data_IF_888998127016
#
_entry.id   IF_888998127016
#
_cell.length_a   1.000
_cell.length_b   1.000
_cell.length_c   1.000
_cell.angle_alpha   90.00
_cell.angle_beta   90.00
_cell.angle_gamma   90.00
#
_symmetry.space_group_name_H-M   'P 1'
#
loop_
_entity.id
_entity.type
_entity.pdbx_description
1 polymer ?
#
# COMPACT_ATOMS: atom_id res chain seq x y z
N UNK A 1 -9.48 -11.72 -17.67
CA UNK A 1 -8.34 -11.75 -17.19
C UNK A 1 -8.14 -13.22 -15.95
N UNK A 2 -7.22 -13.89 -15.98
CA UNK A 2 -7.05 -14.80 -14.72
C UNK A 2 -5.93 -14.99 -14.24
N UNK A 3 -5.48 -14.45 -13.14
CA UNK A 3 -4.69 -15.06 -12.04
C UNK A 3 -4.60 -15.93 -11.61
N UNK A 4 -3.12 -16.12 -11.13
CA UNK A 4 -2.93 -17.62 -10.40
C UNK A 4 -1.71 -17.39 -9.45
N UNK A 5 -2.67 -16.90 -7.95
CA UNK A 5 -2.23 -16.43 -7.03
C UNK A 5 -2.14 -17.55 -5.58
N UNK A 6 -1.30 -18.27 -4.97
CA UNK A 6 -1.43 -19.03 -3.59
C UNK A 6 -0.57 -18.45 -2.45
N UNK A 7 -1.00 -19.14 -1.01
CA UNK A 7 -0.51 -17.91 -0.63
C UNK A 7 1.18 -18.78 -0.30
N UNK A 8 2.13 -17.94 0.23
CA UNK A 8 3.43 -18.04 0.09
C UNK A 8 3.68 -18.67 1.53
N UNK A 9 2.72 -19.66 1.89
CA UNK A 9 3.02 -20.16 3.45
C UNK A 9 4.83 -20.93 3.52
N UNK A 10 5.13 -20.48 4.74
CA UNK A 10 6.92 -21.55 5.00
C UNK A 10 6.57 -22.47 5.14
N UNK A 11 7.32 -23.81 4.55
CA UNK A 11 7.16 -24.92 5.28
C UNK A 11 7.91 -25.08 6.76
N UNK A 12 7.60 -25.47 7.51
CA UNK A 12 7.76 -26.35 8.91
C UNK A 12 8.65 -27.78 8.43
N UNK A 13 9.40 -27.58 9.93
CA UNK A 13 10.12 -29.22 10.00
C UNK A 13 9.65 -30.57 9.76
N UNK A 14 8.16 -30.21 10.27
CA UNK A 14 6.88 -31.20 10.95
C UNK A 14 6.34 -31.62 9.37
N UNK A 15 6.89 -30.69 8.40
CA UNK A 15 5.83 -30.66 7.08
C UNK A 15 4.29 -29.83 7.12
N UNK A 16 4.33 -29.36 8.43
CA UNK A 16 2.82 -28.08 8.25
C UNK A 16 3.59 -26.93 7.40
N UNK A 17 2.20 -26.89 7.13
CA UNK A 17 2.68 -24.77 6.74
C UNK A 17 2.08 -24.42 7.54
N UNK A 18 2.87 -22.46 7.55
CA UNK A 18 2.24 -22.02 8.57
C UNK A 18 1.70 -20.46 7.46
N UNK A 19 0.63 -20.22 7.86
CA UNK A 19 -0.33 -18.99 6.88
C UNK A 19 -0.07 -17.89 8.21
N UNK A 20 0.19 -16.63 7.74
CA UNK A 20 0.64 -15.49 8.52
C UNK A 20 -0.82 -14.33 8.29
N UNK A 21 -1.22 -14.02 8.52
CA UNK A 21 -2.32 -12.41 8.25
C UNK A 21 -1.17 -11.91 7.12
N UNK A 22 -0.02 -11.84 7.04
CA UNK A 22 0.62 -10.85 6.59
C UNK A 22 0.41 -11.92 4.79
N UNK A 23 0.58 -12.81 4.61
CA UNK A 23 0.35 -13.56 3.62
C UNK A 23 -1.45 -13.78 2.93
N UNK A 24 -2.06 -13.58 3.70
CA UNK A 24 -3.57 -13.36 3.36
C UNK A 24 -3.77 -12.10 3.68
N UNK A 25 -3.26 -11.05 3.56
CA UNK A 25 -3.49 -9.59 3.48
C UNK A 25 -2.21 -9.21 1.83
N UNK A 26 -1.36 -9.87 1.49
CA UNK A 26 -1.00 -9.81 0.11
C UNK A 26 -1.79 -10.01 -0.75
N UNK A 27 -1.90 -11.76 -0.41
CA UNK A 27 -2.62 -12.42 -1.27
C UNK A 27 -4.17 -11.96 -1.77
N UNK A 28 -5.07 -11.31 -0.70
CA UNK A 28 -6.11 -9.95 -0.78
C UNK A 28 -5.62 -9.20 -1.83
N UNK A 29 -4.96 -8.01 -1.27
CA UNK A 29 -4.29 -7.21 -2.08
C UNK A 29 -4.04 -7.55 -3.61
N UNK A 30 -3.06 -8.27 -3.94
CA UNK A 30 -3.03 -9.11 -5.41
C UNK A 30 -4.11 -9.17 -6.63
N UNK A 31 -5.48 -9.98 -5.58
CA UNK A 31 -6.15 -10.05 -6.22
C UNK A 31 -7.22 -9.16 -6.63
N UNK A 32 -7.44 -8.07 -5.70
CA UNK A 32 -7.56 -6.42 -5.81
C UNK A 32 -7.47 -6.05 -6.68
N UNK A 33 -5.87 -5.71 -7.05
CA UNK A 33 -5.08 -5.27 -8.05
C UNK A 33 -5.67 -6.06 -9.02
N UNK A 34 -5.45 -7.51 -9.74
CA UNK A 34 -6.12 -7.60 -10.70
C UNK A 34 -7.41 -7.66 -10.99
N UNK A 35 -8.03 -7.74 -10.19
CA UNK A 35 -9.55 -6.73 -10.58
C UNK A 35 -9.64 -5.52 -10.73
N UNK A 36 -9.36 -4.75 -10.09
CA UNK A 36 -9.34 -3.31 -10.87
C UNK A 36 -8.71 -3.15 -12.08
N UNK A 37 -7.57 -4.03 -12.68
CA UNK A 37 -7.25 -4.12 -13.82
C UNK A 37 -8.40 -3.78 -14.97
N UNK A 38 -9.15 -4.75 -14.33
CA UNK A 38 -10.87 -5.32 -15.58
C UNK A 38 -11.05 -3.44 -15.94
N UNK A 39 -10.88 -2.46 -15.32
CA UNK A 39 -11.57 -0.82 -14.94
C UNK A 39 -10.39 -0.34 -15.82
N UNK A 40 -9.31 0.02 -14.94
CA UNK A 40 -7.89 0.37 -15.67
C UNK A 40 -6.78 -0.79 -15.80
N UNK A 41 -6.27 -1.13 -16.96
CA UNK A 41 -6.37 0.02 -18.64
C UNK A 41 -7.42 -0.87 -18.89
N UNK A 42 -8.39 -1.51 -18.77
CA UNK A 42 -9.42 -2.49 -20.21
C UNK A 42 -10.32 -1.32 -20.18
N UNK A 43 -11.14 -1.11 -19.44
CA UNK A 43 -11.81 0.12 -19.77
C UNK A 43 -12.32 1.43 -20.12
N UNK A 44 -11.28 2.23 -18.76
CA UNK A 44 -10.79 3.48 -19.38
C UNK A 44 -9.07 3.07 -19.61
N UNK A 45 -8.73 2.95 -20.62
CA UNK A 45 -7.65 2.19 -21.65
C UNK A 45 -6.79 3.48 -20.84
N UNK A 46 -5.44 3.14 -21.40
CA UNK A 46 -3.87 3.66 -21.28
C UNK A 46 -2.97 3.01 -22.32
N UNK A 47 -1.93 4.44 -22.48
CA UNK A 47 -0.61 3.98 -23.47
C UNK A 47 0.60 2.93 -22.27
N UNK A 48 0.44 1.87 -21.94
CA UNK A 48 1.37 1.75 -21.03
C UNK A 48 2.73 1.76 -20.96
N UNK A 49 2.63 1.60 -22.25
CA UNK A 49 4.27 1.56 -22.59
C UNK A 49 5.15 2.79 -22.21
N UNK A 50 4.20 4.10 -22.62
CA UNK A 50 4.56 5.16 -22.70
C UNK A 50 4.25 5.75 -20.95
N UNK A 51 3.15 5.47 -20.81
CA UNK A 51 2.95 5.78 -19.09
C UNK A 51 2.40 5.02 -18.17
N UNK A 52 2.98 4.04 -17.18
CA UNK A 52 3.22 2.80 -17.17
C UNK A 52 2.07 3.03 -15.51
N UNK A 53 2.29 3.89 -15.27
CA UNK A 53 1.58 4.52 -13.79
C UNK A 53 -0.01 4.73 -14.28
N UNK A 54 -0.27 5.36 -15.33
CA UNK A 54 -1.76 5.34 -15.88
C UNK A 54 -2.48 4.41 -15.53
N UNK A 55 -1.58 2.89 -15.75
CA UNK A 55 -1.74 1.65 -16.00
C UNK A 55 -1.79 1.05 -14.20
N UNK A 56 -0.74 0.67 -13.61
CA UNK A 56 -0.29 0.57 -12.71
C UNK A 56 -0.74 1.39 -11.28
N UNK A 57 -0.55 2.57 -11.53
CA UNK A 57 -0.58 3.43 -10.53
C UNK A 57 -2.01 3.98 -10.03
N UNK A 58 -2.62 4.40 -10.89
CA UNK A 58 -4.02 4.41 -11.12
C UNK A 58 -4.64 3.12 -10.30
N UNK A 59 -4.41 1.93 -10.82
CA UNK A 59 -4.99 0.89 -9.97
C UNK A 59 -4.13 0.24 -8.69
N UNK A 60 -3.07 0.98 -8.52
CA UNK A 60 -2.51 0.48 -6.95
C UNK A 60 -2.94 1.25 -6.08
N UNK A 61 -3.59 3.23 -6.79
CA UNK A 61 -4.17 4.27 -5.63
C UNK A 61 -5.89 3.53 -5.13
N UNK A 62 -6.71 2.80 -6.65
CA UNK A 62 -7.76 2.26 -6.08
C UNK A 62 -7.92 0.93 -5.14
N UNK A 63 -6.63 0.13 -5.39
CA UNK A 63 -6.35 -1.29 -4.81
C UNK A 63 -6.53 -1.00 -2.86
N UNK A 64 -5.36 0.35 -2.78
CA UNK A 64 -5.08 0.94 -1.65
C UNK A 64 -6.32 1.33 -1.10
N UNK A 65 -7.37 1.83 -1.82
CA UNK A 65 -8.65 2.42 -0.77
C UNK A 65 -9.36 1.20 -0.84
N UNK A 66 -9.57 -0.09 -1.31
CA UNK A 66 -10.49 -1.44 -1.41
C UNK A 66 -9.78 -2.12 0.24
N UNK A 67 -8.75 -1.97 0.03
CA UNK A 67 -7.50 -2.58 1.34
C UNK A 67 -7.90 -2.10 2.63
N UNK A 68 -8.10 -0.70 2.38
CA UNK A 68 -8.54 -0.20 3.78
C UNK A 68 -9.62 0.21 4.22
N UNK A 69 -10.61 -0.19 3.20
CA UNK A 69 -11.71 -0.71 3.75
C UNK A 69 -12.01 -2.58 3.94
N UNK A 70 -10.81 -2.95 3.57
CA UNK A 70 -10.80 -4.55 3.97
C UNK A 70 -11.13 -4.76 5.71
N UNK A 71 -9.82 -4.49 6.43
CA UNK A 71 -10.03 -4.66 7.80
C UNK A 71 -9.54 -3.33 8.26
N UNK A 72 -9.58 -2.81 9.46
CA UNK A 72 -8.70 -2.01 9.90
C UNK A 72 -7.60 -2.57 10.33
N UNK A 73 -6.17 -1.65 10.05
CA UNK A 73 -5.11 -1.92 10.34
C UNK A 73 -4.77 -2.85 9.30
N UNK A 74 -4.99 -2.56 7.96
CA UNK A 74 -4.80 -3.37 6.61
C UNK A 74 -3.13 -2.70 6.53
N UNK A 75 -2.19 -3.72 6.15
CA UNK A 75 -1.17 -3.96 6.41
C UNK A 75 -0.93 -3.50 4.56
N UNK A 76 -1.28 -2.67 4.26
CA UNK A 76 -0.85 -2.10 2.76
C UNK A 76 0.97 -2.13 2.60
N UNK A 77 1.50 -2.61 1.31
CA UNK A 77 2.57 -2.48 0.57
C UNK A 77 2.40 -1.03 -0.09
N UNK A 78 1.93 -0.37 -0.66
CA UNK A 78 1.89 0.68 -1.48
C UNK A 78 0.44 1.82 -0.92
N UNK A 79 0.82 2.64 -1.35
CA UNK A 79 -0.36 4.17 -0.91
C UNK A 79 0.44 5.01 0.06
N UNK A 80 0.61 3.86 1.50
CA UNK A 80 0.69 5.24 2.66
C UNK A 80 1.85 5.97 2.17
N UNK A 81 1.80 7.17 2.65
CA UNK A 81 3.09 8.12 2.31
C UNK A 81 4.61 7.72 3.20
N UNK A 82 4.25 7.04 4.02
CA UNK A 82 5.52 6.77 5.18
C UNK A 82 6.18 5.69 4.13
N UNK A 83 5.35 4.79 3.57
CA UNK A 83 6.25 4.02 2.44
C UNK A 83 7.16 4.31 1.53
N UNK A 84 7.16 5.81 0.93
CA UNK A 84 7.42 5.92 -0.34
C UNK A 84 9.20 6.84 0.05
N UNK A 85 9.11 7.48 1.26
CA UNK A 85 10.11 8.12 1.63
C UNK A 85 11.48 7.82 1.25
N UNK A 86 11.53 6.50 1.45
CA UNK A 86 12.77 5.65 0.74
C UNK A 86 13.58 5.73 -0.74
N UNK A 87 11.96 5.78 -1.43
CA UNK A 87 12.51 5.92 -3.02
C UNK A 87 12.35 7.48 -3.05
N UNK A 88 11.80 8.29 -2.60
CA UNK A 88 11.70 9.84 -3.20
C UNK A 88 13.33 10.63 -2.79
N UNK A 89 14.33 9.36 -1.63
CA UNK A 89 15.97 9.98 -1.51
C UNK A 89 16.26 9.04 -2.15
N UNK A 90 16.35 8.25 -3.36
CA UNK A 90 16.80 7.48 -4.06
C UNK A 90 17.28 8.26 -5.10
N UNK A 91 19.05 8.28 -5.20
CA UNK A 91 19.62 8.90 -6.87
C UNK A 91 19.15 8.07 -7.67
N UNK A 92 18.21 7.03 -7.76
CA UNK A 92 17.89 6.05 -9.43
C UNK A 92 16.19 6.22 -9.09
N UNK A 93 15.87 7.39 -8.25
CA UNK A 93 14.31 8.13 -8.72
C UNK A 93 14.75 8.37 -10.29
N UNK A 94 13.43 8.17 -11.03
CA UNK A 94 13.03 8.91 -12.55
C UNK A 94 11.46 9.40 -12.05
N UNK A 95 10.76 10.84 -12.62
CA UNK A 95 10.27 11.22 -12.73
C UNK A 95 9.13 10.00 -13.45
N UNK A 96 7.61 10.11 -12.28
CA UNK A 96 6.67 9.13 -12.96
C UNK A 96 6.48 8.83 -14.65
N UNK A 97 6.43 10.11 -14.89
CA UNK A 97 6.30 10.42 -16.58
C UNK A 97 7.06 9.73 -17.59
N UNK A 98 8.11 8.86 -16.56
CA UNK A 98 9.19 8.20 -17.80
C UNK A 98 8.50 7.15 -18.18
N UNK A 99 8.77 6.74 -19.63
CA UNK A 99 8.58 5.42 -20.27
C UNK A 99 8.65 4.06 -19.79
N UNK A 100 8.26 2.93 -19.82
CA UNK A 100 8.35 1.94 -19.49
C UNK A 100 10.07 1.43 -19.14
N UNK A 101 10.60 1.51 -20.26
CA UNK A 101 11.93 1.10 -20.42
C UNK A 101 13.04 1.91 -19.74
N UNK A 102 12.69 2.54 -19.65
CA UNK A 102 13.52 4.42 -18.95
C UNK A 102 13.52 4.21 -17.22
N UNK A 103 12.52 3.29 -16.65
CA UNK A 103 12.10 3.24 -15.38
C UNK A 103 13.15 2.74 -14.63
N UNK A 104 13.73 2.80 -13.75
CA UNK A 104 15.08 2.26 -12.76
C UNK A 104 14.38 1.63 -11.98
N UNK A 105 13.43 2.03 -10.99
CA UNK A 105 12.53 1.12 -9.98
C UNK A 105 11.56 1.11 -10.22
N UNK A 106 11.01 -0.10 -10.75
CA UNK A 106 9.74 -0.31 -11.50
C UNK A 106 8.57 -0.01 -10.89
N UNK A 107 9.00 -1.32 -9.53
CA UNK A 107 7.75 -1.06 -8.73
C UNK A 107 7.30 0.17 -7.95
N UNK A 108 8.40 0.92 -7.76
CA UNK A 108 8.16 2.10 -7.09
C UNK A 108 7.54 3.35 -7.81
N UNK A 109 8.26 3.52 -8.95
CA UNK A 109 7.70 4.24 -10.11
C UNK A 109 6.36 4.30 -10.17
N UNK A 110 6.35 3.11 -11.33
CA UNK A 110 5.09 2.83 -11.58
C UNK A 110 3.89 2.54 -11.00
N UNK A 111 3.82 1.64 -9.99
CA UNK A 111 2.65 1.41 -8.60
C UNK A 111 2.90 2.71 -7.09
N UNK A 112 3.93 2.24 -6.91
CA UNK A 112 4.08 3.51 -4.95
C UNK A 112 3.56 4.97 -5.27
N UNK A 113 5.04 5.45 -6.06
CA UNK A 113 4.97 6.74 -6.28
C UNK A 113 3.26 7.25 -6.53
N UNK A 114 2.85 6.96 -7.73
CA UNK A 114 1.73 7.59 -8.37
C UNK A 114 0.24 7.43 -7.62
N UNK A 115 0.52 6.68 -6.99
CA UNK A 115 -0.76 5.87 -5.84
C UNK A 115 -0.86 6.95 -4.77
N UNK A 116 0.33 7.00 -4.10
CA UNK A 116 0.98 7.82 -2.96
C UNK A 116 0.43 9.16 -2.97
N UNK A 117 0.89 9.56 -4.80
CA UNK A 117 0.36 11.12 -5.23
C UNK A 117 -1.04 11.14 -4.59
N UNK A 118 -1.71 10.40 -5.59
CA UNK A 118 -3.15 9.98 -5.52
C UNK A 118 -3.94 10.26 -4.22
N UNK A 119 -3.26 9.58 -3.29
CA UNK A 119 -3.56 8.98 -2.11
C UNK A 119 -3.39 10.65 -1.24
N UNK A 120 -2.76 11.29 -1.58
CA UNK A 120 -2.31 12.80 -0.50
C UNK A 120 -3.26 13.79 -1.41
N UNK A 121 -3.63 13.67 -2.60
CA UNK A 121 -4.30 14.43 -3.21
C UNK A 121 -5.61 14.64 -2.80
N UNK A 122 -6.26 12.93 -2.91
CA UNK A 122 -7.42 12.42 -2.26
C UNK A 122 -7.77 13.22 -0.63
N UNK A 123 -6.40 13.30 0.14
CA UNK A 123 -6.95 12.55 1.56
C UNK A 123 -6.50 14.04 2.47
N UNK A 124 -5.49 14.54 1.56
CA UNK A 124 -4.35 16.40 2.25
C UNK A 124 -5.37 17.19 1.41
N UNK A 125 -5.57 17.58 0.15
CA UNK A 125 -5.07 18.62 -0.78
C UNK A 125 -6.87 18.96 -1.17
N UNK A 126 -7.27 18.11 -1.78
CA UNK A 126 -8.79 18.37 -2.37
C UNK A 126 -9.77 18.18 -1.65
N UNK A 127 -9.33 17.22 -0.96
CA UNK A 127 -10.76 16.58 -0.09
C UNK A 127 -11.49 15.51 -0.45
N UNK A 128 -11.84 14.70 0.16
CA UNK A 128 -12.32 13.11 -0.36
C UNK A 128 -13.73 13.46 -1.43
N UNK A 129 -14.34 14.41 -1.10
CA UNK A 129 -15.62 14.58 -2.11
C UNK A 129 -15.67 15.52 -3.37
N UNK A 130 -14.47 15.99 -3.31
CA UNK A 130 -14.14 16.94 -4.50
C UNK A 130 -13.03 15.79 -5.16
N UNK A 131 -12.21 14.98 -5.08
CA UNK A 131 -11.17 14.06 -5.79
C UNK A 131 -12.34 13.10 -5.94
N UNK A 132 -12.77 12.80 -5.27
CA UNK A 132 -14.49 11.64 -6.08
C UNK A 132 -15.01 12.24 -7.40
N UNK A 133 -15.89 12.81 -6.59
CA UNK A 133 -15.98 13.93 -8.04
C UNK A 133 -15.14 13.91 -8.94
N UNK A 134 -14.27 14.35 -9.02
CA UNK A 134 -13.37 14.43 -10.11
C UNK A 134 -12.77 13.36 -11.02
N UNK A 135 -12.65 12.98 -9.97
CA UNK A 135 -11.89 10.90 -10.36
C UNK A 135 -13.40 10.25 -11.07
N UNK A 136 -14.52 10.35 -10.47
CA UNK A 136 -15.56 9.78 -11.27
C UNK A 136 -16.27 10.38 -12.63
N UNK A 137 -15.87 11.63 -12.69
CA UNK A 137 -15.85 12.03 -13.99
C UNK A 137 -14.80 11.60 -15.03
N UNK A 138 -13.67 11.63 -14.44
CA UNK A 138 -12.80 11.10 -14.91
C UNK A 138 -12.74 9.67 -16.03
N UNK A 139 -13.18 8.75 -14.77
CA UNK A 139 -13.46 7.20 -15.25
C UNK A 139 -14.86 7.82 -16.22
N UNK A 140 -15.83 8.20 -16.02
CA UNK A 140 -17.00 8.54 -16.98
C UNK A 140 -16.41 9.16 -18.19
N UNK A 141 -16.12 10.19 -18.28
CA UNK A 141 -15.54 11.00 -19.48
C UNK A 141 -14.50 10.29 -20.66
N UNK A 142 -14.19 9.11 -19.76
CA UNK A 142 -12.36 8.42 -20.67
C UNK A 142 -13.25 6.91 -20.72
N UNK A 143 -14.03 6.21 -20.14
CA UNK A 143 -14.81 4.70 -20.46
C UNK A 143 -14.62 4.69 -21.99
N UNK A 144 -13.57 3.51 -22.55
CA UNK A 144 -13.94 3.28 -23.60
C UNK A 144 -13.44 3.77 -24.49
N UNK A 145 -12.09 4.68 -24.16
CA UNK A 145 -11.52 5.84 -25.12
C UNK A 145 -9.68 5.39 -24.08
N UNK A 146 -9.18 5.76 -24.87
CA UNK A 146 -7.54 5.98 -24.54
C UNK A 146 -6.92 6.99 -23.88
N UNK A 147 -7.08 7.90 -23.14
CA UNK A 147 -6.29 9.07 -22.62
C UNK A 147 -4.82 9.09 -22.14
N UNK A 148 -4.54 10.41 -22.17
CA UNK A 148 -3.33 10.45 -21.61
C UNK A 148 -3.02 10.96 -20.49
N UNK A 149 -1.83 11.12 -20.05
CA UNK A 149 -1.65 12.15 -18.65
C UNK A 149 -2.32 13.46 -18.25
N UNK A 150 -2.11 14.30 -19.40
CA UNK A 150 -3.00 15.47 -19.90
C UNK A 150 -4.46 15.96 -19.37
N UNK A 151 -4.87 14.11 -20.27
CA UNK A 151 -6.35 14.30 -20.17
C UNK A 151 -6.89 14.03 -18.71
N UNK A 152 -6.11 12.83 -18.13
CA UNK A 152 -6.21 12.74 -16.58
C UNK A 152 -6.22 14.39 -16.02
N UNK A 153 -4.61 15.08 -15.99
CA UNK A 153 -4.65 16.17 -15.23
C UNK A 153 -5.73 16.98 -15.31
N UNK A 154 -6.19 17.64 -16.98
CA UNK A 154 -7.12 18.11 -16.88
C UNK A 154 -8.38 18.19 -16.70
N UNK A 155 -8.97 16.71 -16.83
CA UNK A 155 -10.24 15.99 -16.30
C UNK A 155 -10.31 16.91 -14.55
N UNK A 156 -9.41 16.02 -13.51
CA UNK A 156 -9.38 16.28 -12.48
C UNK A 156 -9.36 17.87 -12.18
N UNK A 157 -8.57 18.54 -12.90
CA UNK A 157 -8.27 20.21 -12.13
C UNK A 157 -10.22 20.88 -13.04
N UNK A 158 -10.36 20.48 -14.21
CA UNK A 158 -11.78 21.31 -14.51
C UNK A 158 -13.11 20.53 -13.81
N UNK A 159 -12.94 19.22 -12.92
CA UNK A 159 -13.89 18.99 -12.45
C UNK A 159 -14.05 19.04 -11.03
N UNK A 160 -12.72 19.37 -10.30
CA UNK A 160 -12.52 19.90 -8.98
C UNK A 160 -12.83 21.69 -8.97
N UNK A 161 -12.61 22.14 -9.74
CA UNK A 161 -12.36 23.43 -10.34
C UNK A 161 -11.30 24.13 -9.72
N UNK A 162 -10.15 23.54 -9.32
CA UNK A 162 -8.89 23.83 -8.78
C UNK A 162 -7.41 23.42 -9.73
N UNK A 163 -6.75 24.68 -9.76
CA UNK A 163 -5.32 24.52 -10.52
C UNK A 163 -4.25 23.56 -9.32
N UNK A 164 -4.01 22.37 -10.19
CA UNK A 164 -2.91 21.30 -9.36
C UNK A 164 -1.13 21.06 -10.54
N UNK A 165 -1.53 22.27 -11.34
CA UNK A 165 -0.65 22.27 -12.06
C UNK A 165 0.90 22.06 -11.32
N UNK A 166 1.06 22.82 -10.32
CA UNK A 166 2.09 22.75 -8.96
C UNK A 166 2.07 21.62 -8.74
N UNK A 167 1.29 21.09 -8.70
CA UNK A 167 0.85 19.61 -7.76
C UNK A 167 1.37 18.56 -8.56
N UNK A 168 1.06 18.40 -10.07
CA UNK A 168 1.48 17.66 -11.14
C UNK A 168 2.77 17.72 -11.73
N UNK A 169 3.50 18.87 -11.78
CA UNK A 169 4.55 19.28 -11.52
C UNK A 169 5.98 18.61 -10.94
N UNK A 170 5.94 18.50 -9.54
CA UNK A 170 6.22 18.16 -8.21
C UNK A 170 6.20 17.08 -8.17
N UNK A 171 4.96 16.35 -8.53
CA UNK A 171 4.56 14.63 -8.04
C UNK A 171 5.47 13.74 -9.43
N UNK A 172 5.20 14.47 -10.92
CA UNK A 172 4.57 13.55 -12.26
C UNK A 172 5.97 13.42 -12.79
N UNK A 173 6.44 15.14 -12.70
CA UNK A 173 7.66 15.84 -14.20
C UNK A 173 9.09 15.61 -13.41
N UNK A 174 8.97 15.99 -11.70
CA UNK A 174 10.02 15.72 -11.32
C UNK A 174 10.91 15.13 -10.05
N UNK A 175 12.14 14.71 -9.71
CA UNK A 175 12.31 13.76 -8.81
C UNK A 175 12.73 14.63 -7.58
N UNK A 176 12.34 15.84 -7.53
CA UNK A 176 12.33 17.36 -6.23
C UNK A 176 11.67 16.56 -4.97
N UNK A 177 12.13 16.70 -3.89
CA UNK A 177 11.41 16.18 -2.49
C UNK A 177 11.14 16.94 -1.29
N UNK A 178 10.75 17.35 -0.53
CA UNK A 178 11.09 18.23 0.74
C UNK A 178 11.74 17.81 1.79
N UNK A 179 12.60 17.75 2.16
CA UNK A 179 13.87 17.81 2.38
C UNK A 179 13.46 18.08 4.39
N UNK A 180 12.53 17.87 4.87
CA UNK A 180 12.14 18.10 6.03
C UNK A 180 12.61 16.85 7.04
N UNK A 181 14.04 16.86 7.88
CA UNK A 181 14.15 16.17 9.17
C UNK A 181 14.28 16.19 10.36
N UNK A 182 13.37 15.22 11.05
CA UNK A 182 13.59 15.18 12.22
C UNK A 182 14.76 14.43 12.75
N UNK A 183 15.51 15.24 13.48
CA UNK A 183 16.85 14.57 13.46
C UNK A 183 16.80 13.74 14.61
N UNK A 184 16.04 13.36 15.63
CA UNK A 184 16.15 12.09 16.48
C UNK A 184 14.77 11.42 17.22
N UNK A 185 13.89 10.89 16.87
CA UNK A 185 13.31 9.81 18.07
C UNK A 185 13.82 8.88 18.25
N UNK A 186 13.55 8.67 19.60
CA UNK A 186 14.22 7.45 19.98
C UNK A 186 12.88 6.51 20.96
N UNK A 187 12.43 5.63 20.49
CA UNK A 187 12.13 4.70 20.90
C UNK A 187 13.04 3.55 21.58
N UNK A 188 13.36 3.33 22.65
CA UNK A 188 14.11 2.11 23.29
C UNK A 188 13.83 1.24 23.68
N UNK A 189 13.52 -0.52 23.19
CA UNK A 189 13.31 -1.64 23.56
C UNK A 189 14.36 -2.34 24.22
N UNK A 190 14.58 -2.58 25.47
CA UNK A 190 15.05 -3.89 26.15
C UNK A 190 14.86 -5.26 25.59
N UNK A 191 16.06 -5.53 24.64
CA UNK A 191 15.46 -7.54 24.47
C UNK A 191 15.60 -8.00 25.48
N UNK A 192 14.10 -8.80 26.30
CA UNK A 192 14.17 -9.36 26.67
C UNK A 192 14.38 -10.77 27.26
N UNK A 193 15.34 -11.13 25.91
CA UNK A 193 16.12 -12.55 25.73
C UNK A 193 14.70 -13.59 25.55
N UNK A 194 13.35 -13.10 25.71
CA UNK A 194 12.70 -14.15 25.59
C UNK A 194 12.02 -13.81 24.77
N UNK A 195 11.78 -14.77 23.41
CA UNK A 195 10.98 -14.21 22.08
C UNK A 195 9.58 -14.41 22.23
N UNK A 196 8.83 -15.06 23.55
CA UNK A 196 7.47 -14.65 23.73
C UNK A 196 7.17 -13.62 24.01
N UNK A 197 7.99 -13.18 25.21
CA UNK A 197 7.49 -11.58 25.63
C UNK A 197 7.76 -10.45 24.42
N UNK A 198 9.10 -10.78 24.03
CA UNK A 198 9.36 -9.90 22.45
C UNK A 198 7.81 -9.45 21.78
N UNK A 199 7.63 -10.99 20.90
CA UNK A 199 6.62 -10.98 20.27
C UNK A 199 5.07 -10.25 21.02
N UNK A 200 4.65 -10.89 21.79
CA UNK A 200 3.54 -10.13 22.66
C UNK A 200 3.95 -8.28 23.10
N UNK A 201 4.71 -7.97 23.23
CA UNK A 201 5.43 -6.90 22.97
C UNK A 201 5.10 -6.17 22.06
N UNK A 202 5.50 -6.57 20.74
CA UNK A 202 5.63 -6.63 19.52
C UNK A 202 3.89 -6.14 19.00
N UNK A 203 3.43 -7.42 19.68
CA UNK A 203 2.00 -7.62 18.85
C UNK A 203 1.07 -6.02 20.08
N UNK A 204 1.17 -5.87 21.21
CA UNK A 204 0.73 -4.65 21.95
C UNK A 204 1.16 -3.38 21.31
N UNK A 205 2.67 -3.24 21.27
CA UNK A 205 3.20 -1.67 20.17
C UNK A 205 2.59 -1.64 18.70
N UNK A 206 2.09 -2.70 18.04
CA UNK A 206 1.23 -2.95 16.60
C UNK A 206 -0.25 -2.26 16.89
N UNK A 207 -0.61 -2.91 17.75
CA UNK A 207 -2.22 -2.60 18.27
C UNK A 207 -2.28 -0.80 18.80
N UNK A 208 -1.34 -0.91 19.54
CA UNK A 208 -1.46 0.78 20.44
C UNK A 208 -0.58 1.46 18.66
N UNK A 209 -0.30 0.83 17.55
CA UNK A 209 0.25 2.41 16.71
C UNK A 209 -0.56 3.24 16.59
N UNK A 210 -0.59 4.51 16.13
CA UNK A 210 -1.96 5.37 16.11
C UNK A 210 -2.34 5.01 14.27
N UNK A 211 -3.70 5.35 14.08
CA UNK A 211 -3.95 5.10 13.08
C UNK A 211 -3.88 5.87 11.99
N UNK A 212 -3.49 5.76 10.86
CA UNK A 212 -3.23 6.28 9.74
C UNK A 212 -4.30 7.17 9.49
N UNK A 213 -4.23 8.61 8.65
CA UNK A 213 -5.16 9.56 8.60
C UNK A 213 -6.15 8.83 7.38
N UNK A 214 -5.86 8.27 7.01
CA UNK A 214 -6.87 6.90 6.16
C UNK A 214 -7.88 6.27 7.06
N UNK A 215 -7.04 5.48 7.78
CA UNK A 215 -8.31 5.31 8.80
C UNK A 215 -9.20 5.97 9.82
N UNK A 216 -8.50 6.88 10.50
CA UNK A 216 -9.48 8.07 10.89
C UNK A 216 -10.74 8.25 10.09
N UNK A 217 -10.24 8.96 9.08
CA UNK A 217 -11.28 9.25 7.80
C UNK A 217 -12.27 8.33 7.77
N UNK A 218 -12.02 7.43 7.25
CA UNK A 218 -13.04 6.18 7.32
C UNK A 218 -14.11 5.86 8.87
N UNK A 219 -13.16 5.63 9.57
CA UNK A 219 -14.49 6.22 11.17
C UNK A 219 -14.74 6.71 11.26
N UNK A 220 -14.53 8.17 11.14
CA UNK A 220 -15.09 9.37 10.90
C UNK A 220 -16.58 9.36 10.00
N UNK A 221 -16.18 8.57 8.70
CA UNK A 221 -17.09 8.72 7.85
C UNK A 221 -18.11 7.61 8.03
N UNK A 222 -17.95 6.83 9.11
CA UNK A 222 -18.78 5.57 9.10
C UNK A 222 -18.78 4.26 8.32
N UNK A 223 -17.55 4.33 7.80
CA UNK A 223 -17.34 3.50 6.42
C UNK A 223 -17.36 1.74 7.18
N UNK A 224 -17.91 1.15 7.06
CA UNK A 224 -17.97 -0.49 7.98
C UNK A 224 -16.92 -1.34 6.88
N UNK A 225 -15.86 -2.12 7.91
CA UNK A 225 -15.03 -2.95 7.70
C UNK A 225 -15.50 -4.04 6.96
N UNK A 226 -15.17 -4.75 6.01
CA UNK A 226 -15.85 -5.88 5.49
C UNK A 226 -15.97 -6.96 6.20
N UNK A 227 -14.81 -7.24 6.66
CA UNK A 227 -14.71 -7.91 8.06
C UNK A 227 -15.48 -8.00 8.88
N UNK A 228 -16.07 -7.13 9.70
CA UNK A 228 -17.27 -7.09 10.68
C UNK A 228 -18.47 -6.65 10.18
N UNK A 229 -18.65 -6.32 8.36
CA UNK A 229 -19.73 -6.76 7.98
C UNK A 229 -20.46 -8.49 7.10
N UNK A 230 -18.70 -9.07 7.40
CA UNK A 230 -19.20 -10.27 6.98
C UNK A 230 -18.04 -11.46 7.27
N UNK A 231 -18.55 -11.58 8.68
CA UNK A 231 -17.47 -12.47 9.79
C UNK A 231 -16.69 -13.66 9.57
N UNK A 232 -17.56 -14.26 8.74
CA UNK A 232 -17.14 -15.31 7.35
C UNK A 232 -16.43 -15.20 6.33
N UNK A 233 -15.48 -14.09 6.64
CA UNK A 233 -14.38 -13.75 6.31
C UNK A 233 -13.10 -13.69 6.52
N UNK A 234 -13.57 -14.14 7.84
CA UNK A 234 -12.40 -14.29 9.05
C UNK A 234 -12.52 -16.13 8.94
N UNK A 235 -11.09 -16.06 8.83
CA UNK A 235 -10.57 -17.92 8.28
C UNK A 235 -9.18 -17.94 9.02
N UNK A 236 -8.74 -19.56 8.98
CA UNK A 236 -7.59 -19.84 9.64
C UNK A 236 -6.56 -18.99 9.58
N UNK A 237 -5.87 -18.23 8.33
CA UNK A 237 -4.92 -16.94 8.77
C UNK A 237 -4.81 -15.98 9.39
N UNK A 238 -6.69 -15.76 10.09
CA UNK A 238 -6.84 -14.94 11.00
C UNK A 238 -6.32 -15.45 12.35
N UNK A 239 -6.08 -16.88 12.68
CA UNK A 239 -5.62 -17.63 13.76
C UNK A 239 -3.95 -17.38 14.10
N UNK A 240 -3.44 -17.52 12.59
CA UNK A 240 -2.31 -17.71 12.79
C UNK A 240 -1.58 -16.04 13.00
N UNK A 241 -1.24 -14.94 14.58
CA UNK A 241 -0.73 -14.38 14.52
C UNK A 241 1.03 -14.20 14.01
N UNK A 242 1.33 -13.69 13.48
CA UNK A 242 2.71 -13.25 13.39
C UNK A 242 3.05 -12.99 14.69
N UNK A 243 2.79 -12.54 15.70
CA UNK A 243 3.33 -12.38 17.18
C UNK A 243 3.64 -14.15 17.63
N UNK A 244 2.60 -14.95 17.42
CA UNK A 244 3.14 -16.19 17.76
C UNK A 244 3.85 -16.89 18.02
N UNK A 245 5.43 -16.81 18.13
CA UNK A 245 6.48 -17.46 17.94
C UNK A 245 6.06 -19.02 17.35
N UNK A 246 6.97 -19.39 16.23
CA UNK A 246 7.29 -20.70 15.76
C UNK A 246 8.02 -21.88 16.86
N UNK A 247 7.52 -22.46 16.41
CA UNK A 247 8.53 -23.50 17.52
C UNK A 247 10.14 -23.68 16.54
N UNK A 248 10.08 -23.41 15.42
CA UNK A 248 11.29 -22.68 15.23
C UNK A 248 12.59 -21.95 15.86
N UNK A 249 11.69 -20.72 15.63
CA UNK A 249 12.01 -19.49 16.71
C UNK A 249 12.07 -19.63 17.62
N UNK A 250 11.18 -20.44 18.69
CA UNK A 250 11.57 -20.92 20.15
C UNK A 250 13.04 -21.84 20.00
N UNK A 251 13.00 -22.66 19.36
CA UNK A 251 14.40 -23.84 19.38
C UNK A 251 15.96 -22.89 18.87
N UNK A 252 15.55 -22.05 17.93
CA UNK A 252 16.48 -20.81 18.05
C UNK A 252 17.42 -20.27 18.78
N UNK A 253 16.60 -19.83 19.58
CA UNK A 253 16.54 -18.68 20.83
C UNK A 253 17.07 -19.74 21.82
N UNK A 254 16.35 -20.62 22.19
CA UNK A 254 16.76 -21.63 23.23
C UNK A 254 18.57 -22.26 22.91
N UNK A 255 18.89 -21.85 21.58
CA UNK A 255 20.15 -22.73 20.87
C UNK A 255 21.15 -21.79 21.09
N UNK A 256 20.99 -20.65 20.73
CA UNK A 256 21.66 -19.67 21.16
C UNK A 256 22.09 -19.08 22.41
N UNK A 257 21.20 -19.36 23.92
CA UNK A 257 21.63 -19.09 24.95
C UNK A 257 22.45 -19.85 25.81
N UNK A 258 22.65 -21.30 24.89
CA UNK A 258 23.27 -22.78 25.16
C UNK A 258 24.64 -22.35 24.97
N UNK A 259 25.17 -21.38 23.94
CA UNK A 259 26.61 -21.48 23.16
C UNK A 259 27.34 -20.07 23.35
N UNK A 260 26.98 -19.28 24.38
CA UNK A 260 27.55 -18.34 25.13
C UNK A 260 28.41 -18.93 26.19
N UNK A 261 30.12 -18.54 25.81
CA UNK A 261 30.78 -19.20 26.86
C UNK A 261 30.52 -18.31 28.13
N UNK A 262 30.58 -18.38 28.99
CA UNK A 262 30.84 -17.85 30.26
C UNK A 262 31.70 -17.33 30.30
#
# INVERSE_FOLDING_TARGET
>A
MITFNGPRAELEDDGTRTYSRREKEYLIGVVIHEIGHIYFPMIVNSDERQWTWMDEGINTFLQYLAEQEWDLKYRSDRGEPRYIVDYMKSNYQVPIMTNSESILQFGNNAYAKPATALVILRESILGRELFDLAFREYANKWKFKRPTPYDFFRTMEEASGTDLDWFWRGWFYSTDHVDIALEKVFKASLDTLDPKKDLEKDRLDFYDEPLVIHDEKNLSAGVRQRVEERPQLLDIYDEYDEFTPSKREIRAVSYTHLTLPT
#
